data_IF_229083927358
#
_entry.id   IF_229083927358
#
_cell.length_a   1.000
_cell.length_b   1.000
_cell.length_c   1.000
_cell.angle_alpha   90.00
_cell.angle_beta   90.00
_cell.angle_gamma   90.00
#
_symmetry.space_group_name_H-M   'P 1'
#
loop_
_entity.id
_entity.type
_entity.pdbx_description
1 polymer ?
#
# COMPACT_ATOMS: atom_id res chain seq x y z
N UNK A 1 16.88 -9.94 -8.53
CA UNK A 1 15.49 -9.74 -8.85
C UNK A 1 15.32 -9.01 -10.50
N UNK A 2 14.36 -9.38 -10.92
CA UNK A 2 13.93 -8.51 -12.40
C UNK A 2 12.17 -7.38 -12.21
N UNK A 3 12.82 -6.52 -13.10
CA UNK A 3 11.50 -5.49 -13.13
C UNK A 3 10.47 -5.84 -13.34
N UNK A 4 10.23 -6.95 -14.20
CA UNK A 4 9.21 -7.43 -15.51
C UNK A 4 8.51 -8.54 -14.10
N UNK A 5 9.18 -9.23 -13.37
CA UNK A 5 8.93 -10.22 -12.46
C UNK A 5 7.83 -9.21 -11.33
N UNK A 6 8.29 -8.78 -11.01
CA UNK A 6 8.05 -7.57 -9.80
C UNK A 6 6.72 -7.02 -10.17
N UNK A 7 6.51 -6.50 -11.42
CA UNK A 7 5.67 -5.89 -12.30
C UNK A 7 4.33 -6.61 -12.14
N UNK A 8 4.52 -7.68 -12.26
CA UNK A 8 3.66 -8.83 -13.07
C UNK A 8 3.32 -9.32 -11.94
N UNK A 9 4.00 -9.28 -10.41
CA UNK A 9 3.21 -10.20 -9.32
C UNK A 9 2.62 -8.53 -8.38
N UNK A 10 2.93 -6.93 -8.97
CA UNK A 10 2.31 -5.83 -8.34
C UNK A 10 0.81 -6.60 -9.00
N UNK A 11 0.84 -6.49 -10.68
CA UNK A 11 -0.50 -6.59 -11.36
C UNK A 11 -1.46 -7.41 -10.31
N UNK A 12 -0.48 -8.83 -10.08
CA UNK A 12 -2.05 -9.74 -8.97
C UNK A 12 -2.11 -8.85 -7.89
N UNK A 13 -0.96 -8.54 -7.08
CA UNK A 13 -1.83 -7.65 -6.00
C UNK A 13 -2.51 -6.69 -5.99
N UNK A 14 -2.31 -5.86 -6.80
CA UNK A 14 -3.57 -4.66 -6.99
C UNK A 14 -4.73 -5.33 -7.27
N UNK A 15 -4.91 -6.48 -8.14
CA UNK A 15 -6.11 -6.62 -8.91
C UNK A 15 -6.57 -7.68 -7.69
N UNK A 16 -6.73 -7.97 -6.34
CA UNK A 16 -7.21 -8.40 -5.34
C UNK A 16 -7.72 -7.03 -4.25
N UNK A 17 -8.95 -7.38 -4.23
CA UNK A 17 -9.42 -6.23 -3.08
C UNK A 17 -8.78 -6.43 -1.42
N UNK A 18 -8.54 -5.34 -1.51
CA UNK A 18 -8.21 -5.12 0.14
C UNK A 18 -8.30 -3.67 0.50
N UNK A 19 -9.50 -3.09 1.19
CA UNK A 19 -9.59 -2.01 1.25
C UNK A 19 -9.36 -1.86 3.02
N UNK A 20 -8.96 -0.78 3.76
CA UNK A 20 -8.43 -0.92 4.92
C UNK A 20 -9.56 -1.41 6.04
N UNK A 21 -9.69 -2.84 6.93
CA UNK A 21 -9.91 -2.78 7.73
C UNK A 21 -10.77 -4.31 6.82
N UNK A 22 -10.46 -4.45 5.59
CA UNK A 22 -11.03 -5.88 4.75
C UNK A 22 -9.84 -6.32 3.96
N UNK A 23 -9.22 -6.86 4.75
CA UNK A 23 -7.54 -7.73 3.97
C UNK A 23 -7.67 -9.09 3.92
N UNK A 24 -8.46 -9.91 4.70
CA UNK A 24 -8.16 -10.88 4.92
C UNK A 24 -8.25 -12.35 3.36
N UNK A 25 -8.61 -11.72 2.23
CA UNK A 25 -7.71 -12.47 1.01
C UNK A 25 -6.52 -12.08 0.63
N UNK A 26 -6.10 -10.94 0.44
CA UNK A 26 -4.71 -10.35 0.01
C UNK A 26 -3.53 -11.29 0.79
N UNK A 27 -4.03 -10.83 2.66
CA UNK A 27 -3.21 -11.63 3.04
C UNK A 27 -2.93 -13.41 3.04
N UNK A 28 -4.10 -14.10 3.30
CA UNK A 28 -4.20 -15.23 2.56
C UNK A 28 -3.56 -15.77 1.57
N UNK A 29 -3.69 -15.07 0.26
CA UNK A 29 -2.79 -14.84 -0.80
C UNK A 29 -1.30 -15.39 -0.48
N UNK A 30 -0.93 -14.38 0.17
CA UNK A 30 0.88 -13.87 0.33
C UNK A 30 1.14 -15.13 1.14
N UNK A 31 0.22 -15.08 2.26
CA UNK A 31 0.34 -16.16 3.57
C UNK A 31 0.96 -17.49 2.76
N UNK A 32 -0.24 -18.04 2.18
CA UNK A 32 0.02 -19.53 0.60
C UNK A 32 1.07 -18.89 -0.27
N UNK A 33 1.65 -18.11 -0.74
CA UNK A 33 2.54 -17.52 -1.66
C UNK A 33 3.98 -17.74 -0.54
N UNK A 34 4.08 -17.39 0.26
CA UNK A 34 5.58 -17.41 0.87
C UNK A 34 5.55 -19.12 1.85
N UNK A 35 4.43 -19.42 2.26
CA UNK A 35 4.46 -20.79 2.40
C UNK A 35 4.98 -21.88 1.33
N UNK A 36 4.36 -21.52 0.03
CA UNK A 36 4.94 -22.41 -0.80
C UNK A 36 6.66 -22.57 -0.96
N UNK A 37 7.35 -21.40 -0.58
CA UNK A 37 8.43 -21.03 -0.24
C UNK A 37 9.16 -21.58 1.01
N UNK A 38 8.41 -22.19 1.82
CA UNK A 38 9.27 -22.70 2.74
C UNK A 38 9.30 -21.87 4.00
N UNK A 39 8.75 -20.41 3.67
CA UNK A 39 9.24 -19.18 5.22
C UNK A 39 8.00 -19.73 6.45
N UNK A 40 8.27 -19.18 7.44
CA UNK A 40 7.87 -19.51 8.41
C UNK A 40 7.11 -18.49 8.23
N UNK A 41 5.68 -18.02 8.49
CA UNK A 41 4.77 -16.74 8.83
C UNK A 41 3.86 -17.16 9.87
N UNK A 42 3.61 -16.37 10.50
CA UNK A 42 2.45 -15.57 11.35
C UNK A 42 1.68 -14.83 11.11
N UNK A 43 0.36 -14.65 11.54
CA UNK A 43 -0.59 -13.83 11.42
C UNK A 43 -0.48 -12.93 12.88
N UNK A 44 -0.69 -11.78 13.02
CA UNK A 44 -0.84 -10.87 14.02
C UNK A 44 -2.46 -10.68 14.59
N UNK A 45 -2.88 -10.24 15.37
CA UNK A 45 -4.08 -10.02 15.82
C UNK A 45 -4.68 -9.17 15.13
N UNK A 46 -4.38 -8.28 14.42
CA UNK A 46 -4.66 -7.47 13.76
C UNK A 46 -4.85 -7.40 12.38
N UNK A 47 -4.68 -8.94 12.01
CA UNK A 47 -4.49 -9.59 10.28
C UNK A 47 -3.79 -9.46 9.57
N UNK A 48 -2.22 -8.59 9.97
CA UNK A 48 -1.08 -8.53 9.18
C UNK A 48 -0.55 -9.82 9.21
N UNK A 49 0.46 -10.01 8.23
CA UNK A 49 1.25 -11.32 8.37
C UNK A 49 2.67 -10.92 8.61
N UNK A 50 3.48 -11.46 9.49
CA UNK A 50 4.72 -11.59 9.90
C UNK A 50 5.77 -12.47 9.20
N UNK A 51 6.50 -12.66 7.96
CA UNK A 51 7.23 -13.42 8.01
C UNK A 51 8.97 -13.60 8.41
N UNK A 52 9.37 -14.24 9.14
CA UNK A 52 10.59 -14.50 9.89
C UNK A 52 11.81 -15.42 8.83
N UNK A 53 13.02 -14.79 9.18
CA UNK A 53 14.03 -15.41 8.49
C UNK A 53 15.12 -15.36 9.30
N UNK A 54 15.31 -16.22 10.45
CA UNK A 54 16.36 -15.98 11.36
C UNK A 54 17.61 -16.06 10.63
N UNK A 55 18.73 -15.30 11.23
CA UNK A 55 19.97 -14.88 11.09
C UNK A 55 20.99 -15.73 11.47
N UNK A 56 22.57 -15.23 11.70
CA UNK A 56 23.34 -15.58 12.87
C UNK A 56 23.60 -14.73 13.51
N UNK A 57 23.01 -13.63 14.09
CA UNK A 57 22.89 -13.26 15.34
C UNK A 57 20.97 -13.47 15.29
N UNK A 58 20.80 -14.01 16.73
CA UNK A 58 19.31 -14.16 17.09
C UNK A 58 19.43 -12.72 18.59
N UNK A 59 20.50 -12.12 19.08
CA UNK A 59 20.38 -11.13 20.05
C UNK A 59 19.78 -9.69 19.27
N UNK A 60 19.56 -9.72 17.97
CA UNK A 60 19.92 -8.04 17.76
C UNK A 60 18.74 -8.67 15.75
N UNK A 61 17.64 -7.77 16.00
CA UNK A 61 16.64 -7.96 14.72
C UNK A 61 16.27 -6.82 14.23
N UNK A 62 16.40 -7.30 12.65
CA UNK A 62 16.00 -6.34 11.91
C UNK A 62 14.16 -6.49 11.58
N UNK A 63 13.50 -5.10 11.42
CA UNK A 63 12.27 -5.36 11.10
C UNK A 63 12.11 -4.71 9.76
N UNK A 64 11.28 -5.16 8.49
CA UNK A 64 10.82 -4.47 7.54
C UNK A 64 9.62 -4.66 7.03
N UNK A 65 8.20 -3.44 6.86
CA UNK A 65 7.60 -3.50 7.04
C UNK A 65 7.07 -3.17 5.22
N UNK A 66 5.98 -2.99 4.88
CA UNK A 66 4.98 -2.43 4.03
C UNK A 66 3.67 -3.27 4.13
N UNK A 67 2.23 -2.19 3.89
CA UNK A 67 1.20 -2.15 3.53
C UNK A 67 0.33 -2.98 2.92
N UNK A 68 -0.53 -3.38 2.64
CA UNK A 68 -1.58 -4.24 1.74
C UNK A 68 -2.37 -3.65 2.12
N UNK A 69 -3.16 -3.32 3.15
CA UNK A 69 -4.21 -2.51 2.97
C UNK A 69 -4.45 -1.16 1.57
N UNK A 70 -5.29 -1.30 1.50
CA UNK A 70 -5.75 0.19 0.68
C UNK A 70 -6.61 1.05 1.00
N UNK A 71 -6.80 2.06 0.32
CA UNK A 71 -7.97 2.99 0.18
C UNK A 71 -9.24 2.87 -0.65
N UNK A 72 -10.37 3.07 -0.17
CA UNK A 72 -11.94 2.21 -0.84
C UNK A 72 -12.77 3.64 -0.23
N UNK A 73 -13.82 2.50 -0.03
CA UNK A 73 -14.90 3.14 0.65
C UNK A 73 -15.90 2.26 1.41
N UNK A 74 -16.83 2.67 2.00
CA UNK A 74 -17.80 2.19 2.99
C UNK A 74 -19.24 2.30 2.02
N UNK A 75 -20.22 1.34 2.51
CA UNK A 75 -21.86 2.16 2.05
C UNK A 75 -21.83 2.58 3.37
N UNK A 76 -22.53 4.45 3.34
CA UNK A 76 -22.92 4.85 3.95
C UNK A 76 -24.55 5.29 4.58
N UNK A 77 -25.13 5.12 3.24
CA UNK A 77 -26.77 5.41 3.12
C UNK A 77 -26.89 4.52 1.91
N UNK A 78 -28.00 4.02 2.17
CA UNK A 78 -28.85 3.04 0.96
C UNK A 78 -29.94 4.54 0.62
N UNK A 79 -29.72 5.12 -0.58
CA UNK A 79 -30.88 5.95 -0.58
C UNK A 79 -32.27 5.66 -1.68
N UNK A 80 -33.23 6.52 -1.34
CA UNK A 80 -34.19 6.04 -2.06
C UNK A 80 -34.47 5.27 -2.95
N UNK A 81 -33.58 5.90 -3.92
CA UNK A 81 -33.67 5.55 -5.22
C UNK A 81 -32.51 4.52 -5.93
N UNK A 82 -32.42 3.63 -4.76
CA UNK A 82 -31.51 2.21 -5.08
C UNK A 82 -30.35 2.57 -4.90
N UNK A 83 -29.37 4.02 -5.45
CA UNK A 83 -27.92 4.13 -4.66
C UNK A 83 -27.26 4.22 -4.06
N UNK A 84 -25.95 4.03 -3.48
CA UNK A 84 -25.66 4.47 -2.53
C UNK A 84 -24.48 5.49 -1.90
N UNK A 85 -24.69 6.39 -0.85
CA UNK A 85 -23.82 7.02 -0.57
C UNK A 85 -22.51 6.17 0.00
N UNK A 86 -21.46 6.82 -0.13
CA UNK A 86 -20.22 6.45 0.57
C UNK A 86 -19.20 7.59 1.40
N UNK A 87 -19.00 6.35 2.34
CA UNK A 87 -17.48 6.79 3.26
C UNK A 87 -16.51 6.79 3.10
N UNK A 88 -15.13 7.50 2.55
CA UNK A 88 -14.29 7.10 2.01
C UNK A 88 -13.03 6.30 3.33
N UNK A 89 -12.23 5.29 2.60
CA UNK A 89 -11.51 4.56 3.81
C UNK A 89 -10.23 4.95 3.11
N UNK A 90 -9.26 5.89 4.40
CA UNK A 90 -7.82 6.14 3.67
C UNK A 90 -8.24 8.01 3.76
N UNK A 91 -7.05 8.35 3.82
CA UNK A 91 -6.79 9.85 3.43
C UNK A 91 -6.86 10.26 1.58
N UNK A 92 -7.89 10.26 0.85
CA UNK A 92 -8.09 11.26 -0.50
C UNK A 92 -9.20 11.91 -1.02
N UNK A 93 -9.61 12.17 -2.16
CA UNK A 93 -10.38 13.24 -2.48
C UNK A 93 -11.49 12.58 -3.33
N UNK A 94 -12.60 12.91 -3.06
CA UNK A 94 -14.02 12.21 -4.37
C UNK A 94 -13.65 12.41 -5.25
N UNK A 95 -12.57 13.53 -5.95
CA UNK A 95 -12.11 13.88 -7.06
C UNK A 95 -11.28 12.48 -7.97
N UNK A 96 -10.85 11.49 -7.56
CA UNK A 96 -9.62 11.01 -7.65
C UNK A 96 -10.62 9.84 -8.13
N UNK A 97 -11.53 9.70 -7.37
CA UNK A 97 -12.38 8.71 -7.57
C UNK A 97 -14.26 8.61 -8.59
N UNK A 98 -14.26 9.86 -9.43
CA UNK A 98 -15.32 9.70 -10.28
C UNK A 98 -15.02 9.66 -11.76
N UNK A 99 -16.18 8.51 -11.80
CA UNK A 99 -16.34 7.90 -12.94
C UNK A 99 -15.36 6.06 -12.61
N UNK A 100 -15.04 5.88 -11.56
CA UNK A 100 -14.33 4.76 -11.48
C UNK A 100 -15.51 3.56 -11.48
N UNK A 101 -14.95 2.38 -11.85
CA UNK A 101 -15.71 1.12 -11.65
C UNK A 101 -15.46 0.66 -10.24
N UNK A 102 -16.58 -0.18 -9.44
CA UNK A 102 -16.55 -0.19 -7.91
C UNK A 102 -16.82 -2.00 -8.10
N UNK A 103 -16.35 -2.45 -6.76
CA UNK A 103 -17.37 -3.61 -6.25
C UNK A 103 -17.91 -3.50 -4.90
N UNK A 104 -18.84 -4.07 -4.80
CA UNK A 104 -19.54 -4.07 -3.11
C UNK A 104 -19.28 -5.40 -3.01
N UNK A 105 -18.76 -5.51 -1.41
CA UNK A 105 -18.99 -6.87 -1.03
C UNK A 105 -19.73 -7.05 0.06
N UNK A 106 -20.99 -7.68 0.15
CA UNK A 106 -21.79 -7.75 1.65
C UNK A 106 -21.34 -8.61 2.62
N UNK A 107 -21.79 -8.42 3.63
CA UNK A 107 -21.42 -9.43 4.51
C UNK A 107 -21.34 -11.11 4.85
N UNK A 108 -22.61 -11.38 3.32
CA UNK A 108 -22.72 -12.46 2.86
C UNK A 108 -21.61 -12.48 2.28
N UNK A 109 -20.54 -12.26 1.97
CA UNK A 109 -19.44 -12.44 0.37
C UNK A 109 -19.51 -12.27 -0.75
N UNK A 110 -20.82 -12.20 -1.02
CA UNK A 110 -21.93 -11.75 -2.12
C UNK A 110 -20.89 -9.91 -3.11
N UNK A 111 -20.44 -10.33 -4.01
CA UNK A 111 -19.83 -9.11 -5.18
C UNK A 111 -20.74 -8.57 -5.77
N UNK A 112 -21.24 -7.38 -5.83
CA UNK A 112 -21.88 -6.65 -6.86
C UNK A 112 -20.82 -5.49 -7.88
N UNK A 113 -21.47 -5.12 -8.93
CA UNK A 113 -20.71 -4.29 -9.34
C UNK A 113 -21.25 -2.54 -9.70
N UNK A 114 -20.41 -1.69 -9.54
CA UNK A 114 -21.19 -0.25 -9.72
C UNK A 114 -20.49 0.85 -10.33
N UNK A 115 -20.69 1.76 -10.47
CA UNK A 115 -20.15 3.09 -10.88
C UNK A 115 -20.14 3.88 -10.29
N UNK A 116 -18.88 4.70 -9.50
CA UNK A 116 -18.91 5.80 -8.51
C UNK A 116 -19.14 7.24 -9.54
N UNK A 117 -20.14 8.22 -9.43
CA UNK A 117 -20.56 9.25 -9.77
C UNK A 117 -21.37 10.69 -9.61
N UNK A 118 -21.10 11.60 -9.64
CA UNK A 118 -21.93 12.61 -9.35
C UNK A 118 -22.84 12.54 -9.36
N UNK A 119 -24.23 12.78 -8.52
CA UNK A 119 -25.55 12.73 -8.88
C UNK A 119 -25.96 13.68 -9.81
N UNK A 120 -25.34 14.64 -10.40
CA UNK A 120 -25.75 15.74 -11.26
C UNK A 120 -24.72 15.48 -12.59
N UNK A 121 -24.45 14.33 -12.69
CA UNK A 121 -23.45 14.11 -14.06
C UNK A 121 -23.76 14.65 -15.24
N UNK A 122 -25.16 14.67 -15.71
CA UNK A 122 -25.44 15.08 -16.98
C UNK A 122 -25.50 16.21 -17.76
N UNK A 123 -24.77 16.72 -18.32
CA UNK A 123 -24.73 18.07 -18.69
C UNK A 123 -26.19 18.66 -19.62
N UNK A 124 -26.70 17.19 -20.26
CA UNK A 124 -28.24 17.36 -21.33
C UNK A 124 -29.12 17.47 -19.74
N UNK A 125 -28.70 17.17 -18.61
CA UNK A 125 -30.25 17.21 -17.40
C UNK A 125 -29.91 18.38 -16.75
N UNK A 126 -28.87 19.02 -16.40
CA UNK A 126 -28.31 19.27 -14.95
C UNK A 126 -27.57 20.69 -15.90
N UNK A 127 -28.28 21.94 -15.75
CA UNK A 127 -27.62 23.16 -16.66
C UNK A 127 -26.26 23.72 -15.88
N UNK A 128 -26.34 23.26 -14.39
CA UNK A 128 -25.03 23.34 -13.61
C UNK A 128 -24.08 22.10 -13.08
N UNK A 129 -24.48 21.12 -14.09
CA UNK A 129 -23.21 19.97 -14.49
C UNK A 129 -21.87 20.13 -14.55
N UNK A 130 -21.42 19.96 -13.13
CA UNK A 130 -19.95 19.83 -12.86
C UNK A 130 -19.53 21.40 -11.76
N UNK A 131 -20.42 21.70 -11.52
CA UNK A 131 -20.15 22.93 -10.42
C UNK A 131 -20.30 22.42 -9.15
N UNK A 132 -21.15 21.35 -8.85
CA UNK A 132 -21.44 20.77 -7.61
C UNK A 132 -20.00 20.43 -7.23
N UNK A 133 -19.64 20.11 -5.90
CA UNK A 133 -18.26 19.79 -5.25
C UNK A 133 -18.60 18.51 -4.99
N UNK A 134 -17.32 17.85 -5.03
CA UNK A 134 -16.98 16.42 -5.29
C UNK A 134 -17.13 16.35 -3.47
N UNK A 135 -17.84 15.67 -3.08
CA UNK A 135 -18.21 15.17 -1.72
C UNK A 135 -18.73 13.89 -1.35
N UNK A 136 -18.84 13.80 0.05
CA UNK A 136 -19.76 12.69 0.30
C UNK A 136 -21.32 13.04 0.04
N UNK A 137 -21.89 14.13 0.02
CA UNK A 137 -23.25 14.19 -0.22
C UNK A 137 -23.20 14.50 -1.71
N UNK A 138 -22.80 14.40 -2.92
CA UNK A 138 -23.18 14.69 -4.15
C UNK A 138 -22.34 13.66 -4.88
N UNK A 139 -21.13 12.65 -4.39
CA UNK A 139 -21.02 11.33 -4.83
C UNK A 139 -21.61 10.20 -4.42
N UNK A 140 -21.90 9.30 -5.30
CA UNK A 140 -22.71 8.46 -4.87
C UNK A 140 -22.36 7.13 -6.01
N UNK A 141 -22.79 5.77 -5.63
CA UNK A 141 -22.37 5.02 -6.46
C UNK A 141 -24.07 4.31 -7.01
N UNK A 142 -23.75 4.16 -8.62
CA UNK A 142 -24.92 3.38 -9.16
C UNK A 142 -24.48 1.99 -9.18
N UNK A 143 -25.37 1.27 -8.45
CA UNK A 143 -25.07 0.04 -8.61
C UNK A 143 -25.99 -0.53 -9.99
N UNK A 144 -24.96 -1.71 -10.79
CA UNK A 144 -25.36 -2.23 -11.88
C UNK A 144 -26.12 -3.85 -11.38
N UNK A 145 -27.38 -3.62 -10.66
CA UNK A 145 -28.32 -4.54 -10.89
C UNK A 145 -29.72 -3.36 -11.17
N UNK A 146 -30.94 -4.24 -11.58
CA UNK A 146 -32.02 -3.37 -11.79
C UNK A 146 -32.80 -3.10 -10.41
N UNK A 147 -32.65 -2.43 -9.00
CA UNK A 147 -32.69 -2.16 -8.20
C UNK A 147 -33.19 -0.44 -8.34
N UNK A 148 -34.31 0.03 -7.69
CA UNK A 148 -34.92 1.55 -8.04
C UNK A 148 -35.47 2.04 -6.60
N UNK A 149 -35.02 0.86 -5.54
CA UNK A 149 -35.78 1.87 -4.37
C UNK A 149 -34.94 0.77 -3.04
N UNK A 150 -34.57 1.78 -1.60
CA UNK A 150 -33.66 1.35 -0.55
C UNK A 150 -34.34 -0.21 -0.30
N UNK A 151 -35.33 -0.58 -0.37
CA UNK A 151 -35.45 -2.28 -0.15
C UNK A 151 -35.45 -2.98 -1.28
N UNK A 152 -35.46 -2.66 -2.82
CA UNK A 152 -34.50 -3.25 -3.87
C UNK A 152 -33.42 -3.81 -3.25
N UNK A 153 -32.23 -2.69 -2.73
CA UNK A 153 -31.29 -2.96 -3.08
C UNK A 153 -31.04 -3.75 -1.78
N UNK A 154 -31.27 -3.25 -0.35
CA UNK A 154 -31.48 -4.33 0.12
C UNK A 154 -31.72 -5.59 0.24
N UNK A 155 -33.00 -5.71 -0.22
CA UNK A 155 -32.74 -7.40 -0.69
C UNK A 155 -32.01 -7.66 -1.55
N UNK A 156 -31.25 -7.25 -2.26
CA UNK A 156 -29.71 -7.88 -2.96
C UNK A 156 -28.38 -8.42 -1.43
N UNK A 157 -29.01 -7.83 -0.30
CA UNK A 157 -28.01 -8.37 1.03
C UNK A 157 -27.06 -6.81 1.04
N UNK A 158 -27.50 -5.51 0.41
CA UNK A 158 -26.53 -4.82 0.53
C UNK A 158 -26.88 -4.14 1.57
N UNK A 159 -26.06 -3.32 2.63
CA UNK A 159 -26.27 -2.90 3.91
C UNK A 159 -24.84 -1.44 3.87
N UNK A 160 -25.23 -1.08 4.88
CA UNK A 160 -24.59 0.30 5.51
C UNK A 160 -23.35 -0.58 6.43
N UNK A 161 -22.06 0.02 5.81
CA UNK A 161 -21.29 -0.71 6.61
C UNK A 161 -20.49 -1.97 5.48
N UNK A 162 -21.06 -2.16 4.07
CA UNK A 162 -20.16 -3.00 3.54
C UNK A 162 -19.34 -2.28 2.68
N UNK A 163 -18.22 -3.42 2.17
CA UNK A 163 -16.98 -2.29 1.40
C UNK A 163 -16.85 -2.24 0.49
N UNK A 164 -16.61 -1.20 -0.03
CA UNK A 164 -16.66 -0.83 -1.55
C UNK A 164 -14.95 -0.61 -2.08
N UNK A 165 -14.51 -1.72 -2.57
CA UNK A 165 -13.20 -1.45 -3.75
C UNK A 165 -13.13 -0.94 -5.52
N UNK A 166 -12.18 -0.16 -5.35
CA UNK A 166 -12.26 -0.08 -7.02
C UNK A 166 -11.04 -0.48 -7.27
N UNK A 167 -11.73 -0.39 -9.24
CA UNK A 167 -11.21 -1.14 -10.08
C UNK A 167 -9.82 -0.28 -10.33
N UNK A 168 -8.82 -0.94 -10.01
CA UNK A 168 -7.03 -0.73 -10.22
C UNK A 168 -6.83 0.02 -11.58
N UNK A 169 -7.30 -0.76 -12.26
CA UNK A 169 -7.25 -0.61 -14.35
C UNK A 169 -5.69 -0.51 -14.24
N UNK A 170 -5.33 -1.76 -13.64
CA UNK A 170 -3.70 -1.88 -13.87
C UNK A 170 -3.29 -2.29 -15.30
N UNK A 171 -2.33 -1.60 -15.41
CA UNK A 171 -1.85 -2.17 -17.14
C UNK A 171 0.10 -1.23 -17.19
N UNK A 172 0.51 -2.51 -17.47
CA UNK A 172 1.59 -2.35 -17.45
C UNK A 172 1.94 -2.11 -19.31
N UNK A 173 3.14 -0.62 -19.63
CA UNK A 173 3.44 -0.30 -21.10
C UNK A 173 4.66 -0.95 -21.32
N UNK A 174 4.75 -0.86 -22.49
CA UNK A 174 5.91 -1.65 -23.09
C UNK A 174 7.30 -0.60 -22.79
N UNK A 175 7.05 0.43 -22.53
CA UNK A 175 8.30 1.29 -22.22
C UNK A 175 8.32 1.44 -20.76
N UNK A 176 8.19 0.30 -20.28
CA UNK A 176 8.43 0.21 -18.72
C UNK A 176 7.72 0.82 -17.53
N UNK A 177 6.80 1.46 -17.86
CA UNK A 177 6.07 1.87 -16.67
C UNK A 177 4.81 0.60 -16.32
N UNK A 178 4.36 0.95 -14.93
CA UNK A 178 3.14 0.17 -14.46
C UNK A 178 2.11 1.15 -14.24
N UNK A 179 0.93 1.56 -14.17
CA UNK A 179 -0.05 2.64 -13.88
C UNK A 179 -1.25 1.54 -13.31
N UNK A 180 -1.51 2.27 -12.23
CA UNK A 180 -2.57 1.30 -11.42
C UNK A 180 -3.18 2.21 -10.36
N UNK A 181 -4.32 1.74 -9.71
CA UNK A 181 -4.64 2.21 -8.31
C UNK A 181 -3.77 1.63 -6.97
N UNK A 182 -3.29 1.79 -6.13
CA UNK A 182 -2.96 1.13 -4.61
C UNK A 182 -1.53 0.13 -5.27
N UNK A 183 -0.50 0.76 -6.22
CA UNK A 183 0.80 0.67 -6.00
C UNK A 183 0.95 1.14 -4.97
N UNK A 184 0.71 2.32 -4.06
CA UNK A 184 0.63 2.72 -2.45
C UNK A 184 -0.19 1.56 -2.21
N UNK A 185 0.55 0.62 -1.42
CA UNK A 185 1.97 0.05 -0.89
C UNK A 185 2.03 -1.12 -1.78
N UNK A 186 1.08 -1.89 -2.39
CA UNK A 186 1.41 -3.24 -3.64
C UNK A 186 2.63 -3.43 -3.79
N UNK A 187 3.12 -2.14 -4.82
CA UNK A 187 4.93 -1.99 -5.05
C UNK A 187 5.81 -2.58 -3.75
N UNK A 188 5.41 -2.31 -2.55
CA UNK A 188 6.70 -2.51 -1.97
C UNK A 188 6.43 -3.84 -1.10
N UNK A 189 5.49 -4.37 -0.75
CA UNK A 189 4.73 -5.57 -0.59
C UNK A 189 5.25 -6.43 -1.63
N UNK A 190 5.10 -6.32 -3.09
CA UNK A 190 6.45 -7.32 -4.10
C UNK A 190 7.15 -6.95 -4.01
N UNK A 191 7.94 -6.09 -3.76
CA UNK A 191 9.51 -6.28 -3.47
C UNK A 191 9.92 -7.16 -2.21
N UNK A 192 9.26 -6.70 -1.01
CA UNK A 192 9.79 -7.71 0.06
C UNK A 192 9.32 -8.96 -0.34
N UNK A 193 8.35 -9.49 -0.60
CA UNK A 193 8.36 -11.01 -1.47
C UNK A 193 8.91 -11.34 -2.29
N UNK A 194 9.93 -10.42 -3.27
CA UNK A 194 10.47 -10.87 -4.38
C UNK A 194 12.19 -10.88 -3.61
N UNK A 195 12.25 -10.03 -2.64
CA UNK A 195 13.28 -10.22 -1.83
C UNK A 195 13.41 -11.54 -0.55
N UNK A 196 12.45 -11.67 0.12
CA UNK A 196 12.39 -13.38 0.63
C UNK A 196 12.63 -14.21 0.01
N UNK A 197 12.31 -14.56 -1.22
CA UNK A 197 12.01 -15.15 -2.61
C UNK A 197 13.49 -15.62 -2.89
N UNK A 198 14.41 -14.17 -3.14
CA UNK A 198 15.71 -14.16 -3.49
C UNK A 198 16.64 -14.33 -2.32
N UNK A 199 16.64 -14.14 -1.14
CA UNK A 199 17.20 -14.49 0.19
C UNK A 199 17.20 -16.39 0.14
N UNK A 200 15.57 -16.82 0.10
CA UNK A 200 15.71 -18.45 -0.02
C UNK A 200 16.46 -19.26 -1.13
N UNK A 201 15.60 -18.56 -2.51
CA UNK A 201 16.42 -19.34 -3.69
C UNK A 201 17.82 -19.01 -3.48
N UNK A 202 18.73 -17.91 -3.04
CA UNK A 202 20.18 -17.89 -3.14
C UNK A 202 20.95 -18.79 -1.72
N UNK A 203 19.95 -19.49 -0.82
CA UNK A 203 20.37 -19.74 0.12
C UNK A 203 20.77 -18.99 1.00
N UNK A 204 20.31 -17.57 1.05
CA UNK A 204 21.35 -16.73 2.13
C UNK A 204 21.18 -16.68 3.50
N UNK A 205 22.66 -16.77 4.13
CA UNK A 205 22.46 -16.45 5.71
C UNK A 205 22.75 -15.30 5.90
N UNK A 206 21.70 -14.50 6.00
CA UNK A 206 21.55 -13.16 6.88
C UNK A 206 22.05 -12.85 8.14
N UNK A 207 23.07 -11.66 8.21
CA UNK A 207 23.69 -11.35 9.80
C UNK A 207 22.80 -11.35 11.03
N UNK A 208 21.75 -10.92 10.50
CA UNK A 208 20.76 -10.96 11.91
C UNK A 208 19.10 -11.33 11.18
N UNK A 209 18.26 -11.74 12.68
CA UNK A 209 17.38 -11.97 12.85
C UNK A 209 16.69 -10.93 11.59
N UNK A 210 15.69 -11.29 10.79
CA UNK A 210 14.67 -10.56 9.94
C UNK A 210 13.94 -10.72 10.13
N UNK A 211 12.40 -9.70 10.29
CA UNK A 211 11.18 -10.35 10.13
C UNK A 211 10.49 -8.83 8.84
N UNK A 212 9.74 -9.73 8.75
CA UNK A 212 8.57 -8.95 7.20
C UNK A 212 7.43 -8.68 7.42
N UNK A 213 6.89 -7.87 7.84
CA UNK A 213 5.65 -7.34 8.38
C UNK A 213 4.87 -6.83 7.27
N UNK A 214 3.42 -7.11 6.39
CA UNK A 214 2.85 -7.47 5.65
C UNK A 214 1.79 -6.75 6.58
N UNK A 215 1.50 -5.48 6.86
CA UNK A 215 0.49 -4.59 7.69
C UNK A 215 -0.62 -4.39 6.52
N UNK A 216 -1.68 -3.89 7.31
CA UNK A 216 -2.89 -3.94 7.18
C UNK A 216 -3.61 -2.95 7.50
N UNK A 217 -3.51 -1.77 8.09
CA UNK A 217 -4.44 -0.67 8.52
C UNK A 217 -3.03 0.78 8.36
N UNK A 218 -2.32 0.58 7.49
CA UNK A 218 -1.00 1.91 7.74
C UNK A 218 -1.96 3.13 7.26
N UNK A 219 -3.10 2.76 6.38
CA UNK A 219 -3.92 4.24 5.53
C UNK A 219 -4.85 4.70 6.82
N UNK A 220 -4.84 4.23 7.79
CA UNK A 220 -5.65 5.10 8.57
C UNK A 220 -4.49 5.29 10.22
N UNK A 221 -2.93 5.40 9.85
CA UNK A 221 -2.33 5.53 10.97
C UNK A 221 -1.26 4.48 12.28
N UNK A 222 -2.30 3.10 11.93
CA UNK A 222 -1.22 2.29 12.38
C UNK A 222 -1.23 0.50 12.28
N UNK A 223 -1.12 0.80 11.30
CA UNK A 223 -0.51 -0.71 10.53
C UNK A 223 0.68 -1.32 11.26
N UNK A 224 1.85 -0.90 11.38
CA UNK A 224 3.19 -1.79 11.82
C UNK A 224 3.24 -0.89 13.42
N UNK A 225 2.93 -0.36 14.02
CA UNK A 225 2.97 0.36 15.54
C UNK A 225 3.00 -0.66 16.55
N UNK A 226 2.97 -1.83 15.76
CA UNK A 226 3.29 -2.79 16.77
C UNK A 226 3.57 -4.00 16.64
N UNK A 227 3.25 -5.56 17.69
CA UNK A 227 3.96 -6.72 17.36
C UNK A 227 5.55 -6.94 16.69
N UNK A 228 6.39 -5.73 17.29
CA UNK A 228 7.53 -5.51 16.80
C UNK A 228 8.45 -6.44 18.46
N UNK A 229 9.27 -7.20 18.02
CA UNK A 229 10.22 -8.12 18.71
C UNK A 229 10.84 -7.09 19.19
N UNK A 230 10.52 -7.12 20.90
CA UNK A 230 11.76 -6.16 21.37
C UNK A 230 13.52 -6.57 21.27
N UNK A 231 13.63 -6.99 20.66
CA UNK A 231 15.10 -7.25 19.99
C UNK A 231 15.54 -6.38 19.09
N UNK A 232 14.67 -5.69 18.19
CA UNK A 232 14.48 -5.51 16.98
C UNK A 232 15.26 -3.86 17.00
N UNK A 233 16.72 -3.99 16.92
CA UNK A 233 17.17 -2.47 16.11
C UNK A 233 16.89 -1.72 15.43
N UNK A 234 16.65 -2.18 14.23
CA UNK A 234 16.38 -1.70 13.08
C UNK A 234 14.91 -1.32 12.54
N UNK A 235 14.02 -0.78 12.29
CA UNK A 235 13.21 -0.70 11.85
C UNK A 235 12.83 0.34 10.11
N UNK A 236 12.89 -0.74 9.41
CA UNK A 236 12.80 0.39 8.32
C UNK A 236 10.95 -0.29 7.20
N UNK A 237 10.49 1.14 7.40
CA UNK A 237 9.30 1.24 6.53
C UNK A 237 9.99 0.86 4.96
N UNK A 238 9.05 0.51 4.31
CA UNK A 238 9.67 -0.36 2.50
C UNK A 238 8.01 0.79 2.20
N UNK A 239 8.17 1.74 1.92
CA UNK A 239 6.84 2.32 1.47
C UNK A 239 7.30 2.39 -0.07
N UNK A 240 6.56 4.40 -0.06
CA UNK A 240 6.66 4.96 -1.77
C UNK A 240 7.42 6.50 -1.43
N UNK A 241 8.03 6.89 -2.33
CA UNK A 241 8.45 8.02 -2.62
C UNK A 241 7.47 8.63 -3.25
N UNK A 242 6.66 10.03 -2.58
CA UNK A 242 5.42 10.60 -3.10
C UNK A 242 6.00 11.77 -4.17
N UNK A 243 5.81 12.00 -5.85
CA UNK A 243 6.62 13.20 -6.27
C UNK A 243 5.80 14.48 -6.13
N UNK A 244 6.36 15.51 -6.06
CA UNK A 244 5.77 16.69 -6.10
C UNK A 244 6.59 18.05 -6.47
N UNK A 245 5.96 19.28 -6.16
CA UNK A 245 6.70 20.42 -6.54
C UNK A 245 7.86 20.57 -5.45
N UNK A 246 8.72 20.72 -5.23
CA UNK A 246 10.11 20.87 -4.48
C UNK A 246 10.46 19.57 -4.00
N UNK A 247 10.07 18.37 -4.36
CA UNK A 247 10.51 16.77 -4.17
C UNK A 247 11.65 16.71 -5.12
N UNK A 248 12.88 15.96 -4.56
CA UNK A 248 13.72 15.24 -5.82
C UNK A 248 13.09 14.05 -6.05
N UNK A 249 12.11 13.24 -5.43
CA UNK A 249 12.01 11.84 -5.76
C UNK A 249 11.68 11.75 -8.07
N UNK A 250 11.73 10.84 -8.40
CA UNK A 250 11.38 10.51 -9.66
C UNK A 250 10.92 9.41 -9.61
N UNK A 251 10.22 8.58 -10.65
CA UNK A 251 9.89 7.67 -11.05
C UNK A 251 11.23 6.32 -11.44
N UNK A 252 12.24 6.46 -11.35
CA UNK A 252 13.60 6.20 -11.84
C UNK A 252 14.54 5.27 -10.67
N UNK A 253 14.62 5.92 -9.44
CA UNK A 253 15.28 5.80 -8.64
C UNK A 253 14.73 5.44 -7.69
N UNK A 254 15.38 5.18 -6.07
CA UNK A 254 14.94 4.24 -4.90
C UNK A 254 14.65 5.83 -3.91
N UNK A 255 13.92 6.52 -3.17
CA UNK A 255 13.87 7.21 -2.81
C UNK A 255 13.86 7.21 -1.38
N UNK A 256 14.69 7.89 -0.43
CA UNK A 256 15.16 7.51 1.01
C UNK A 256 14.76 8.83 1.82
N UNK A 257 13.67 8.53 2.25
CA UNK A 257 13.32 9.38 2.81
C UNK A 257 13.82 10.16 4.20
N UNK A 258 13.99 11.47 4.19
CA UNK A 258 15.09 12.17 5.83
C UNK A 258 13.98 12.35 6.49
N UNK A 259 13.00 12.86 6.46
CA UNK A 259 12.01 13.60 6.90
C UNK A 259 10.63 13.47 6.85
N UNK A 260 9.64 12.93 7.52
CA UNK A 260 7.84 13.25 7.09
C UNK A 260 7.31 14.12 8.39
N UNK A 261 5.81 13.75 8.17
CA UNK A 261 5.49 14.97 8.79
C UNK A 261 5.52 14.98 10.16
N UNK A 262 6.05 13.17 11.11
CA UNK A 262 6.21 13.09 12.26
C UNK A 262 7.57 14.02 12.62
N UNK A 263 8.64 14.12 11.73
CA UNK A 263 9.57 14.06 12.48
C UNK A 263 11.03 13.58 11.73
N UNK A 264 12.34 14.41 11.53
CA UNK A 264 13.33 13.52 10.64
C UNK A 264 13.82 12.01 11.09
N UNK A 265 14.47 11.30 10.14
CA UNK A 265 14.43 9.77 10.49
C UNK A 265 15.27 9.60 10.84
N UNK A 266 16.25 8.49 11.65
CA UNK A 266 17.56 8.36 12.19
C UNK A 266 18.76 8.51 11.18
N UNK A 267 19.55 9.61 11.63
CA UNK A 267 20.96 10.17 10.97
C UNK A 267 21.62 8.81 10.59
N UNK A 268 21.96 8.38 11.92
CA UNK A 268 23.07 6.69 11.07
C UNK A 268 22.41 6.00 10.34
N UNK A 269 21.20 5.76 9.93
CA UNK A 269 20.82 4.40 9.52
C UNK A 269 20.64 5.26 8.28
N UNK A 270 19.99 6.85 8.02
CA UNK A 270 20.08 7.01 6.48
C UNK A 270 21.16 7.11 5.75
N UNK A 271 22.58 7.68 6.58
CA UNK A 271 23.65 7.67 6.31
C UNK A 271 24.37 6.53 5.59
N UNK A 272 23.74 5.34 6.38
CA UNK A 272 23.85 3.81 5.95
C UNK A 272 23.52 3.34 4.78
N UNK A 273 22.34 3.72 4.23
CA UNK A 273 21.00 3.79 3.21
C UNK A 273 22.07 4.46 2.39
N UNK A 274 21.86 5.80 2.33
CA UNK A 274 23.23 6.74 1.60
C UNK A 274 24.34 5.84 0.94
N UNK A 275 25.14 5.48 1.68
CA UNK A 275 26.30 4.38 1.53
C UNK A 275 26.25 3.31 1.29
N UNK A 276 25.01 2.42 0.99
CA UNK A 276 24.79 1.68 0.28
C UNK A 276 24.83 2.20 -0.68
N UNK A 277 24.06 2.57 -0.93
CA UNK A 277 23.83 2.74 -2.70
C UNK A 277 25.32 3.33 -3.30
N UNK A 278 25.85 4.38 -2.78
CA UNK A 278 26.97 4.88 -3.14
C UNK A 278 28.19 3.19 -3.57
N UNK A 279 28.35 2.90 -2.79
CA UNK A 279 29.08 1.72 -2.68
C UNK A 279 28.39 0.69 -4.04
N UNK A 280 27.37 0.29 -4.45
CA UNK A 280 26.54 -0.76 -5.05
C UNK A 280 26.35 0.06 -6.48
N UNK A 281 26.23 1.37 -6.40
CA UNK A 281 25.87 2.06 -7.93
C UNK A 281 24.57 2.30 -7.93
N UNK A 282 23.65 2.05 -6.73
CA UNK A 282 22.09 2.49 -6.65
C UNK A 282 21.89 3.79 -6.71
N UNK A 283 20.87 3.88 -8.02
CA UNK A 283 20.34 5.13 -8.34
C UNK A 283 19.13 5.85 -6.85
N UNK A 284 19.50 6.75 -6.45
CA UNK A 284 18.48 7.45 -5.40
C UNK A 284 18.47 8.35 -5.14
N UNK A 285 17.04 9.14 -4.41
CA UNK A 285 16.84 10.76 -3.83
C UNK A 285 16.85 10.51 -2.11
N UNK A 286 17.28 11.17 -1.93
CA UNK A 286 17.07 11.98 -0.28
C UNK A 286 15.83 12.97 -0.42
N UNK A 287 14.76 12.87 0.31
CA UNK A 287 13.47 13.47 -0.07
C UNK A 287 13.13 13.82 1.26
N UNK A 288 12.27 15.19 1.78
CA UNK A 288 11.41 15.61 2.64
C UNK A 288 9.74 15.24 1.73
N UNK A 289 8.77 14.75 3.34
CA UNK A 289 7.38 14.21 2.75
C UNK A 289 6.30 15.09 3.58
N UNK A 290 6.28 17.08 4.05
CA UNK A 290 5.27 17.43 5.05
C UNK A 290 4.12 16.57 5.92
N UNK A 291 3.61 16.19 4.59
CA UNK A 291 2.28 15.33 5.06
C UNK A 291 1.76 13.92 4.72
N UNK A 292 3.15 13.14 5.20
CA UNK A 292 3.39 11.77 5.40
C UNK A 292 3.74 11.38 6.04
N UNK A 293 3.22 9.78 6.07
CA UNK A 293 3.53 8.70 7.21
C UNK A 293 3.78 7.70 6.97
N UNK A 294 4.24 6.83 7.69
CA UNK A 294 4.44 5.52 7.67
C UNK A 294 4.76 4.54 9.09
N UNK A 295 4.28 3.70 9.01
CA UNK A 295 4.31 2.54 9.58
C UNK A 295 5.72 2.47 10.59
N UNK A 296 7.16 2.89 10.13
CA UNK A 296 7.82 3.55 11.02
C UNK A 296 7.73 4.46 12.08
N UNK A 297 7.31 5.94 11.75
CA UNK A 297 6.59 7.02 12.56
C UNK A 297 5.81 6.40 13.54
N UNK A 298 4.63 5.46 12.90
CA UNK A 298 3.69 4.98 13.99
C UNK A 298 4.29 4.03 14.69
N UNK A 299 5.30 3.09 14.58
CA UNK A 299 6.21 2.36 15.66
C UNK A 299 6.89 3.33 16.50
N UNK A 300 7.72 4.43 16.20
CA UNK A 300 8.52 5.57 17.18
C UNK A 300 6.90 5.72 17.52
N UNK A 301 6.04 6.51 17.56
CA UNK A 301 4.94 7.21 18.05
C UNK A 301 4.22 6.42 19.15
N UNK A 302 4.22 5.30 18.97
CA UNK A 302 3.86 3.92 19.86
C UNK A 302 4.36 3.81 21.19
N UNK A 303 6.03 4.29 21.04
CA UNK A 303 6.80 4.28 22.22
C UNK A 303 8.09 2.95 21.95
N UNK A 304 8.14 2.65 20.83
CA UNK A 304 9.08 1.60 20.85
C UNK A 304 10.32 2.35 20.32
N UNK A 305 11.49 1.58 21.17
CA UNK A 305 13.23 1.80 21.16
C UNK A 305 13.81 1.45 19.97
N UNK A 306 13.78 1.91 19.04
CA UNK A 306 13.82 1.77 17.52
C UNK A 306 14.51 2.77 16.93
N UNK A 307 15.36 2.30 15.84
CA UNK A 307 16.15 3.23 14.93
C UNK A 307 15.09 3.15 13.38
N UNK A 308 14.85 4.17 13.22
CA UNK A 308 13.88 4.29 12.61
C UNK A 308 14.04 4.97 11.03
N UNK A 309 14.09 4.20 9.65
CA UNK A 309 14.36 4.92 8.29
C UNK A 309 12.50 4.52 7.51
N UNK A 310 12.44 5.03 5.84
CA UNK A 310 12.01 4.80 5.37
C UNK A 310 12.34 5.01 3.91
N UNK A 311 11.98 3.75 3.16
CA UNK A 311 12.57 4.03 1.13
C UNK A 311 11.11 3.91 0.86
N UNK A 312 11.60 4.14 -0.81
CA UNK A 312 10.24 3.31 -1.41
C UNK A 312 10.50 3.52 -3.21
N UNK A 313 9.89 2.92 -4.10
CA UNK A 313 10.30 3.15 -5.19
C UNK A 313 9.36 4.83 -5.68
N UNK A 314 9.82 5.48 -6.11
CA UNK A 314 9.23 6.81 -6.79
C UNK A 314 7.45 7.02 -7.15
N UNK A 315 6.57 7.11 -6.74
CA UNK A 315 5.44 6.75 -7.22
C UNK A 315 4.82 8.33 -7.52
N UNK A 316 4.53 8.84 -8.90
CA UNK A 316 3.55 9.47 -9.30
C UNK A 316 1.85 9.80 -8.96
N UNK A 317 1.65 10.25 -8.29
CA UNK A 317 -0.21 10.80 -8.17
C UNK A 317 -0.80 9.84 -6.98
N UNK A 318 -0.23 9.61 -6.12
CA UNK A 318 -0.56 8.55 -4.98
C UNK A 318 -2.01 8.93 -4.58
N UNK A 319 -2.17 8.30 -3.53
CA UNK A 319 -4.05 8.11 -3.41
C UNK A 319 -4.67 8.56 -4.61
N UNK A 320 -4.47 8.81 -5.48
CA UNK A 320 -5.50 8.62 -7.26
C UNK A 320 -4.59 7.83 -7.91
N UNK A 321 -4.48 7.93 -9.30
CA UNK A 321 -3.59 6.92 -10.03
C UNK A 321 -2.80 7.05 -10.73
N UNK A 322 -1.92 6.16 -9.96
CA UNK A 322 -0.62 6.23 -9.79
C UNK A 322 0.04 5.57 -10.53
N UNK A 323 1.79 5.92 -11.21
CA UNK A 323 2.53 5.15 -11.76
C UNK A 323 3.51 5.60 -11.21
N UNK A 324 4.46 4.03 -11.51
CA UNK A 324 5.97 4.17 -11.16
C UNK A 324 6.75 3.64 -12.65
N UNK A 325 7.86 3.60 -12.43
CA UNK A 325 8.40 2.45 -13.54
C UNK A 325 9.38 1.65 -13.22
N UNK A 326 9.54 0.59 -13.72
CA UNK A 326 10.35 -0.95 -13.71
C UNK A 326 11.52 -0.48 -12.91
N UNK A 327 12.67 0.89 -13.42
CA UNK A 327 13.80 0.95 -12.82
C UNK A 327 13.15 1.13 -11.29
N UNK A 328 12.61 2.70 -10.57
CA UNK A 328 12.61 2.20 -9.49
C UNK A 328 12.38 1.49 -8.73
N UNK A 329 11.86 0.34 -8.86
CA UNK A 329 11.35 -0.75 -8.78
C UNK A 329 12.84 -1.64 -8.53
N UNK A 330 13.61 -1.85 -9.66
CA UNK A 330 14.79 -2.08 -9.73
C UNK A 330 15.89 -1.03 -8.75
N UNK A 331 15.75 -0.48 -8.12
CA UNK A 331 16.98 0.20 -7.12
C UNK A 331 16.69 0.16 -6.48
N UNK A 332 15.09 0.18 -5.93
CA UNK A 332 14.45 0.07 -4.53
C UNK A 332 15.28 -2.01 -3.92
N UNK A 333 14.43 -2.82 -5.12
CA UNK A 333 14.83 -4.33 -4.63
C UNK A 333 16.59 -4.07 -4.33
N UNK A 334 17.72 -3.70 -4.78
CA UNK A 334 18.91 -3.49 -5.22
C UNK A 334 19.37 -3.10 -3.36
N UNK A 335 19.14 -1.53 -2.88
CA UNK A 335 19.01 -1.42 -1.90
C UNK A 335 18.50 -2.28 -0.87
N UNK A 336 17.19 -2.85 -1.00
CA UNK A 336 16.71 -3.81 -0.22
C UNK A 336 17.55 -4.93 0.02
N UNK A 337 17.96 -5.67 -1.28
CA UNK A 337 19.15 -6.75 -1.29
C UNK A 337 20.53 -6.43 -0.32
N UNK A 338 21.13 -5.44 -0.51
CA UNK A 338 22.37 -5.34 0.40
C UNK A 338 21.99 -4.58 1.79
N UNK A 339 21.05 -3.64 2.11
CA UNK A 339 20.00 -3.50 3.03
C UNK A 339 20.21 -4.47 4.22
N UNK A 340 19.63 -5.82 3.88
CA UNK A 340 19.27 -6.72 4.92
C UNK A 340 20.67 -8.10 5.15
N UNK A 341 21.94 -7.37 4.14
CA UNK A 341 23.17 -8.26 4.37
C UNK A 341 24.18 -7.54 5.44
N UNK A 342 23.96 -6.18 5.62
CA UNK A 342 24.96 -5.15 6.10
C UNK A 342 24.97 -5.54 7.58
N UNK A 343 25.59 -4.69 8.44
CA UNK A 343 25.82 -4.57 9.52
C UNK A 343 24.86 -3.51 9.60
N UNK A 344 24.24 -3.93 11.50
CA UNK A 344 23.20 -2.55 11.90
C UNK A 344 24.01 -1.24 11.76
N UNK A 345 23.63 -0.25 11.60
CA UNK A 345 23.87 1.09 12.05
C UNK A 345 24.48 1.82 13.05
#
# INVERSE_FOLDING_TARGET
MSGQKTMELIKELVSIPSPTGNTYDIIDYINRLLQKEGVETRLNRKGGLIATIPGRDKSRHRMLTAHVDTLGAMVKEIKPDGRLKIDLIGGFNYNSIEGEYCKIETASGKTYTGTILMHQTSVHVYKDAGKAERNQKNMEVRIDEPVRSEEETRALGINVGDFISFDPRVDITPSGFIKSRHLDDKASVALLIELIRTINTEGMTLPYTTHFLISNNEEIGYGGNSNIPPETVEYLAVDMGAIGDGQSTDEYTVSICVKDASGPYHYGLRKRLTALCETHGIGYKLDIYPYYGSDASAAVKAGHDIVHGLIGPGIDASHAFERTHQSSLEQTAKLLYHYVQSDMA
#
